data_IF_777145270586
#
_entry.id   IF_777145270586
#
_cell.length_a   1.000
_cell.length_b   1.000
_cell.length_c   1.000
_cell.angle_alpha   90.00
_cell.angle_beta   90.00
_cell.angle_gamma   90.00
#
_symmetry.space_group_name_H-M   'P 1'
#
loop_
_entity.id
_entity.type
_entity.pdbx_description
1 polymer ?
#
# COMPACT_ATOMS: atom_id res chain seq x y z
N UNK A 1 -3.16 7.50 1.46
CA UNK A 1 -2.74 6.22 1.69
C UNK A 1 -2.01 5.14 2.75
N UNK A 2 -0.76 5.47 2.15
CA UNK A 2 0.14 5.01 2.23
C UNK A 2 1.22 5.96 3.86
N UNK A 3 1.46 7.46 3.30
CA UNK A 3 1.77 8.01 4.21
C UNK A 3 1.15 8.71 5.51
N UNK A 4 -0.22 8.13 5.70
CA UNK A 4 -0.94 7.72 7.06
C UNK A 4 0.25 7.17 8.12
N UNK A 5 0.74 5.89 7.47
CA UNK A 5 1.52 5.22 8.61
C UNK A 5 3.03 5.71 8.81
N UNK A 6 3.42 6.90 8.02
CA UNK A 6 4.57 7.76 8.31
C UNK A 6 4.63 8.94 7.35
N UNK A 7 4.14 9.94 7.64
CA UNK A 7 4.11 11.51 6.91
C UNK A 7 4.88 11.70 6.09
N UNK A 8 5.84 12.03 7.10
CA UNK A 8 7.87 12.22 6.29
C UNK A 8 8.40 11.16 5.49
N UNK A 9 7.73 9.93 5.41
CA UNK A 9 8.43 9.16 4.05
C UNK A 9 8.64 9.93 2.84
N UNK A 10 9.62 10.35 2.68
CA UNK A 10 9.91 9.89 1.16
C UNK A 10 9.35 9.49 -0.27
N UNK A 11 9.41 10.10 -1.30
CA UNK A 11 8.65 8.86 -1.82
C UNK A 11 9.49 7.78 -2.60
N UNK A 12 10.70 7.85 -2.44
CA UNK A 12 11.71 6.65 -3.21
C UNK A 12 11.28 5.20 -1.58
N UNK A 13 11.61 5.77 -0.99
CA UNK A 13 11.06 4.67 0.32
C UNK A 13 9.34 4.58 0.40
N UNK A 14 8.52 5.13 0.34
CA UNK A 14 7.26 4.23 -0.35
C UNK A 14 7.19 3.57 -1.47
N UNK A 15 8.36 3.77 -2.38
CA UNK A 15 8.22 2.77 -3.72
C UNK A 15 8.74 1.96 -3.35
N UNK A 16 9.62 1.75 -2.37
CA UNK A 16 10.19 0.53 -1.95
C UNK A 16 8.88 -0.23 -1.00
N UNK A 17 8.59 0.60 -0.17
CA UNK A 17 7.38 -0.07 0.87
C UNK A 17 6.21 -1.01 -0.77
N UNK A 18 5.89 -0.40 -1.58
CA UNK A 18 5.36 -0.91 -2.58
C UNK A 18 5.66 -2.07 -3.10
N UNK A 19 7.38 -2.25 -3.58
CA UNK A 19 8.13 -3.24 -4.02
C UNK A 19 7.85 -4.20 -3.31
N UNK A 20 8.38 -3.92 -1.87
CA UNK A 20 8.00 -5.15 -0.92
C UNK A 20 6.98 -6.32 -0.31
N UNK A 21 6.00 -4.94 -0.87
CA UNK A 21 4.49 -6.04 -0.80
C UNK A 21 3.93 -6.22 -2.08
N UNK A 22 4.49 -6.18 -2.97
CA UNK A 22 4.19 -6.38 -4.47
C UNK A 22 2.99 -6.13 -4.93
N UNK A 23 3.22 -4.45 -4.74
CA UNK A 23 2.25 -4.18 -5.54
C UNK A 23 2.47 -2.54 -5.91
N UNK A 24 3.54 -2.29 -6.09
CA UNK A 24 4.10 -1.54 -7.22
C UNK A 24 3.83 -1.77 -8.45
N UNK A 25 4.03 -2.31 -8.91
CA UNK A 25 3.60 -2.90 -10.61
C UNK A 25 1.83 -2.68 -11.11
N UNK A 26 0.96 -2.53 -9.84
CA UNK A 26 -0.44 -2.00 -9.97
C UNK A 26 -0.18 -0.25 -9.83
N UNK A 27 0.83 -0.03 -8.77
CA UNK A 27 0.55 1.43 -8.72
C UNK A 27 1.48 1.72 -9.86
N UNK A 28 2.04 1.47 -10.19
CA UNK A 28 3.29 2.20 -11.72
C UNK A 28 2.34 2.30 -12.87
N UNK A 29 1.13 1.70 -13.21
CA UNK A 29 -0.02 0.88 -14.27
C UNK A 29 -1.59 2.17 -14.29
N UNK A 30 -1.07 2.66 -13.04
CA UNK A 30 -2.51 3.36 -12.77
C UNK A 30 -2.24 5.07 -13.26
N UNK A 31 -3.71 5.34 -14.12
CA UNK A 31 -3.28 6.98 -14.63
C UNK A 31 -2.19 8.09 -14.18
N UNK A 32 -2.74 7.80 -12.57
CA UNK A 32 -1.84 8.48 -11.78
C UNK A 32 -0.73 8.27 -10.62
N UNK A 33 -0.56 7.15 -10.95
CA UNK A 33 0.62 6.88 -9.96
C UNK A 33 -0.27 7.10 -8.86
N UNK A 34 0.61 7.20 -7.86
CA UNK A 34 0.71 7.58 -6.49
C UNK A 34 -0.61 8.01 -6.29
N UNK A 35 -0.52 9.54 -7.03
CA UNK A 35 -1.84 9.90 -6.56
C UNK A 35 -3.01 9.97 -7.10
N UNK A 36 -3.11 8.01 -7.92
CA UNK A 36 -4.52 7.63 -7.90
C UNK A 36 -5.92 7.67 -6.94
N UNK A 37 -6.52 8.26 -6.93
CA UNK A 37 -7.87 8.37 -5.91
C UNK A 37 -8.54 6.77 -5.97
N UNK A 38 -8.20 6.07 -4.37
CA UNK A 38 -9.04 4.89 -4.37
C UNK A 38 -10.21 4.85 -3.80
N UNK A 39 -11.18 4.20 -4.02
CA UNK A 39 -12.19 3.62 -3.39
C UNK A 39 -13.76 4.20 -4.36
N UNK A 40 -15.05 4.78 -4.01
CA UNK A 40 -16.20 4.14 -4.74
C UNK A 40 -15.95 5.21 -5.64
N UNK A 41 -15.24 6.47 -6.09
CA UNK A 41 -15.55 7.63 -7.09
C UNK A 41 -13.94 7.40 -7.41
N UNK A 42 -13.21 6.14 -7.55
CA UNK A 42 -11.54 6.07 -7.68
C UNK A 42 -11.55 5.12 -8.46
N UNK A 43 -10.32 4.14 -8.51
CA UNK A 43 -9.82 2.56 -8.46
C UNK A 43 -10.67 2.19 -7.63
N UNK A 44 -10.61 0.71 -7.88
CA UNK A 44 -11.51 -0.36 -7.28
C UNK A 44 -10.36 -1.35 -6.98
N UNK A 45 -9.85 -1.19 -5.72
CA UNK A 45 -8.85 -2.20 -5.72
C UNK A 45 -9.67 -3.61 -5.57
N UNK A 46 -8.83 -4.83 -5.92
CA UNK A 46 -9.04 -6.17 -5.58
C UNK A 46 -8.75 -6.17 -4.04
N UNK A 47 -9.77 -7.18 -3.27
CA UNK A 47 -9.41 -7.94 -1.88
C UNK A 47 -7.82 -8.03 -1.74
N UNK A 48 -6.74 -8.99 -2.74
CA UNK A 48 -5.96 -8.81 -2.31
C UNK A 48 -4.92 -7.49 -2.96
N UNK A 49 -5.44 -7.09 -3.58
CA UNK A 49 -4.44 -5.58 -3.53
C UNK A 49 -4.88 -4.86 -2.87
N UNK A 50 -6.08 -4.47 -1.71
CA UNK A 50 -6.38 -3.87 -0.59
C UNK A 50 -5.17 -4.51 0.17
N UNK A 51 -4.75 -5.73 0.92
CA UNK A 51 -4.76 -6.46 1.59
C UNK A 51 -3.12 -6.11 0.95
N UNK A 52 -2.24 -6.29 0.08
CA UNK A 52 -1.08 -5.92 -0.28
C UNK A 52 -0.95 -4.33 -0.26
N UNK A 53 -1.25 -3.21 -0.31
CA UNK A 53 -1.36 -2.19 0.21
C UNK A 53 -1.54 -1.73 1.86
N UNK A 54 -2.04 -3.04 2.63
CA UNK A 54 -2.09 -2.99 4.23
C UNK A 54 -0.60 -3.03 4.40
N UNK A 55 -0.25 -4.25 3.73
CA UNK A 55 1.36 -4.81 4.13
C UNK A 55 2.06 -3.81 4.09
N UNK A 56 2.13 -2.86 2.45
CA UNK A 56 2.93 -1.50 2.03
C UNK A 56 2.89 -0.57 3.26
N UNK A 57 1.65 -0.41 3.73
CA UNK A 57 1.71 -0.01 5.02
C UNK A 57 2.24 0.53 6.28
N UNK A 58 2.09 -1.22 6.34
CA UNK A 58 3.05 -1.78 7.58
C UNK A 58 4.52 -1.61 7.97
N UNK A 59 4.90 -1.90 6.74
CA UNK A 59 6.62 -2.06 5.70
C UNK A 59 6.57 -0.47 6.05
N UNK A 60 5.90 0.35 5.67
CA UNK A 60 6.41 1.61 5.74
C UNK A 60 6.43 2.35 7.26
N UNK A 61 5.88 2.22 8.12
CA UNK A 61 5.67 2.36 9.60
C UNK A 61 6.91 1.84 10.35
N UNK A 62 8.06 0.72 9.35
CA UNK A 62 8.64 0.20 10.19
C UNK A 62 8.49 -0.31 11.50
N UNK A 63 7.35 -1.29 11.92
CA UNK A 63 7.36 -1.94 12.34
C UNK A 63 7.51 -3.08 12.99
N UNK A 64 8.48 -3.20 14.22
CA UNK A 64 9.59 -4.64 14.28
C UNK A 64 8.93 -6.02 15.10
N UNK A 65 7.81 -5.94 15.03
CA UNK A 65 6.49 -6.92 14.54
C UNK A 65 5.58 -6.54 14.24
N UNK A 66 5.17 -7.39 13.82
CA UNK A 66 3.46 -7.58 13.07
C UNK A 66 2.36 -8.75 13.33
N UNK A 67 1.33 -8.78 13.73
CA UNK A 67 0.61 -9.74 13.58
C UNK A 67 -0.60 -9.70 12.98
N UNK A 68 -0.37 -10.64 11.54
CA UNK A 68 -1.54 -10.82 10.75
C UNK A 68 -2.22 -11.78 11.18
N UNK A 69 -3.63 -11.13 11.57
CA UNK A 69 -4.70 -12.63 11.97
C UNK A 69 -5.89 -12.45 10.60
N UNK A 70 -5.62 -13.27 9.61
CA UNK A 70 -6.53 -13.69 8.66
C UNK A 70 -7.61 -14.47 9.24
N UNK A 71 -8.97 -14.23 10.13
CA UNK A 71 -9.78 -15.41 10.39
C UNK A 71 -10.48 -15.22 8.49
N UNK A 72 -9.91 -16.54 7.96
CA UNK A 72 -10.74 -16.95 6.73
C UNK A 72 -12.11 -17.54 7.49
N UNK A 73 -12.89 -16.99 6.27
CA UNK A 73 -14.16 -17.37 6.23
C UNK A 73 -14.04 -18.51 4.81
#
# INVERSE_FOLDING_TARGET
>A
NLLVARPAASEPEVWEALRRARVDALVARLPDGLDTVVGERGYRLSGGERQRLTLARLLLAGQRVVILDEATA
#
